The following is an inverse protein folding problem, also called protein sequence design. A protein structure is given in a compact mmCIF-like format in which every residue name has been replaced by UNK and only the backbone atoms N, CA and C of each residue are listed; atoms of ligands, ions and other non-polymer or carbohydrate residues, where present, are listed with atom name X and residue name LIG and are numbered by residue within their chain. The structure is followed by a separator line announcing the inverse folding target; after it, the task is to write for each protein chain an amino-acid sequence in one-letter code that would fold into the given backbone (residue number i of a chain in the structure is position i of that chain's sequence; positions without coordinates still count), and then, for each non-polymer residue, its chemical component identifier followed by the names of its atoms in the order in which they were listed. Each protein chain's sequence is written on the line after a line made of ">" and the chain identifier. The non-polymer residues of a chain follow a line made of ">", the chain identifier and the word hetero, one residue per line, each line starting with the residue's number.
data_IF_649974262882
#
_entry.id   IF_649974262882
#
_cell.length_a   1.000
_cell.length_b   1.000
_cell.length_c   1.000
_cell.angle_alpha   90.00
_cell.angle_beta   90.00
_cell.angle_gamma   90.00
#
_symmetry.space_group_name_H-M   'P 1'
#
loop_
_entity.id
_entity.type
_entity.pdbx_description
1 polymer ?
#
# COMPACT_ATOMS: atom_id res chain seq x y z
N UNK A 1 1.46 5.33 -20.83
CA UNK A 1 0.85 4.03 -20.63
C UNK A 1 1.19 2.95 -19.94
N UNK A 2 2.29 2.00 -21.10
CA UNK A 2 3.17 1.17 -20.51
C UNK A 2 3.69 1.26 -19.29
N UNK A 3 4.65 2.10 -19.07
CA UNK A 3 6.01 2.54 -17.89
C UNK A 3 4.93 2.54 -16.68
N UNK A 4 3.73 3.09 -16.51
CA UNK A 4 3.17 3.37 -15.35
C UNK A 4 2.52 1.53 -15.28
N UNK A 5 2.30 0.77 -15.88
CA UNK A 5 1.59 -0.32 -15.94
C UNK A 5 2.85 -1.12 -15.40
N UNK A 6 4.46 -1.02 -15.85
CA UNK A 6 5.31 -1.75 -15.07
C UNK A 6 5.49 -1.83 -13.52
N UNK A 7 5.29 -0.26 -13.75
CA UNK A 7 5.96 0.40 -12.30
C UNK A 7 4.68 -0.39 -11.36
N UNK A 8 3.00 -0.49 -11.62
CA UNK A 8 2.60 -1.22 -10.64
C UNK A 8 2.15 -2.47 -10.61
N UNK A 9 2.92 -3.40 -11.57
CA UNK A 9 3.42 -4.69 -11.32
C UNK A 9 4.42 -5.13 -10.55
N UNK A 10 5.57 -4.05 -10.72
CA UNK A 10 6.84 -4.55 -9.97
C UNK A 10 6.35 -4.14 -8.63
N UNK A 11 5.30 -3.14 -7.95
CA UNK A 11 4.97 -3.02 -6.62
C UNK A 11 3.81 -3.68 -6.41
N UNK A 12 2.98 -4.28 -7.01
CA UNK A 12 2.16 -5.70 -6.92
C UNK A 12 3.27 -6.58 -6.38
N UNK A 13 4.24 -6.94 -7.06
CA UNK A 13 5.30 -7.82 -6.32
C UNK A 13 5.89 -7.61 -5.56
N UNK A 14 5.88 -6.52 -4.95
CA UNK A 14 6.86 -6.29 -3.78
C UNK A 14 5.65 -6.28 -2.95
N UNK A 15 4.30 -6.02 -2.81
CA UNK A 15 3.68 -5.93 -1.96
C UNK A 15 2.91 -7.57 -1.63
N UNK A 16 3.30 -8.31 -2.59
CA UNK A 16 3.09 -9.52 -2.70
C UNK A 16 4.32 -10.35 -1.40
N UNK A 17 5.88 -9.73 -1.85
CA UNK A 17 6.41 -10.08 -0.73
C UNK A 17 6.12 -9.70 0.58
N UNK A 18 6.14 -8.57 0.60
CA UNK A 18 5.64 -8.15 1.95
C UNK A 18 4.23 -9.14 2.76
N UNK A 19 3.13 -9.46 2.39
CA UNK A 19 2.65 -10.31 2.28
C UNK A 19 3.08 -11.65 2.84
N UNK A 20 4.29 -12.22 2.19
CA UNK A 20 4.94 -13.35 2.37
C UNK A 20 6.03 -13.23 3.45
N UNK A 21 6.73 -11.94 3.58
CA UNK A 21 7.00 -11.63 4.64
C UNK A 21 6.35 -12.42 6.32
N UNK A 22 5.20 -11.50 6.20
CA UNK A 22 4.54 -11.49 7.43
C UNK A 22 4.17 -13.21 8.49
N UNK A 23 4.36 -14.34 7.32
CA UNK A 23 4.74 -15.52 7.98
C UNK A 23 5.28 -15.36 9.05
N UNK A 24 6.12 -14.55 9.37
CA UNK A 24 6.80 -14.64 10.23
C UNK A 24 6.67 -13.71 12.06
N UNK A 25 4.96 -12.58 11.53
CA UNK A 25 4.67 -12.25 12.81
C UNK A 25 4.12 -12.45 13.00
N UNK A 26 3.61 -12.53 14.92
CA UNK A 26 2.10 -12.97 16.08
C UNK A 26 1.39 -12.80 15.38
N UNK A 27 0.99 -11.66 14.55
CA UNK A 27 -0.69 -11.31 13.80
C UNK A 27 -0.68 -11.16 12.21
N UNK A 28 -0.41 -11.73 11.50
CA UNK A 28 0.01 -11.92 10.36
C UNK A 28 -1.14 -11.44 9.42
N UNK A 29 -2.37 -11.90 9.60
CA UNK A 29 -3.69 -11.94 9.02
C UNK A 29 -4.37 -10.31 8.40
N UNK A 30 -4.51 -9.30 9.47
CA UNK A 30 -4.44 -8.00 9.11
C UNK A 30 -3.39 -7.97 8.11
N UNK A 31 -2.29 -7.58 8.50
CA UNK A 31 -1.01 -7.35 7.34
C UNK A 31 -1.12 -8.42 5.84
N UNK A 32 -1.31 -9.50 6.00
CA UNK A 32 -1.62 -10.16 4.68
C UNK A 32 -2.79 -9.48 3.98
N UNK A 33 -3.39 -9.73 4.66
CA UNK A 33 -4.80 -8.60 3.83
C UNK A 33 -4.58 -7.59 3.44
N UNK A 34 -4.24 -6.64 4.42
CA UNK A 34 -3.51 -4.91 3.46
C UNK A 34 -2.64 -5.17 1.90
N UNK A 35 -1.68 -5.81 2.42
CA UNK A 35 -0.85 -6.05 1.36
C UNK A 35 -1.17 -6.78 0.32
N UNK A 36 -2.21 -7.89 0.68
CA UNK A 36 -3.07 -8.98 -0.77
C UNK A 36 -3.81 -7.43 -1.45
N UNK A 37 -4.56 -6.85 -0.60
CA UNK A 37 -5.23 -5.56 -1.44
C UNK A 37 -4.73 -5.00 -2.05
N UNK A 38 -3.98 -4.08 -1.89
CA UNK A 38 -2.37 -3.21 -1.86
C UNK A 38 -2.35 -4.13 -3.57
N UNK A 39 -1.48 -5.39 -4.13
CA UNK A 39 -1.47 -6.21 -4.67
C UNK A 39 -2.72 -5.81 -5.76
N UNK A 40 -3.50 -6.48 -5.32
CA UNK A 40 -4.65 -6.68 -6.35
C UNK A 40 -5.30 -5.58 -7.07
N UNK A 41 -5.36 -4.34 -5.76
CA UNK A 41 -5.59 -2.80 -6.50
C UNK A 41 -4.17 -2.46 -8.19
N UNK A 42 -2.96 -3.14 -7.60
CA UNK A 42 -2.18 -2.90 -8.13
C UNK A 42 -2.52 -3.37 -9.77
N UNK A 43 -2.73 -4.17 -9.93
CA UNK A 43 -2.91 -5.49 -10.96
C UNK A 43 -4.26 -5.48 -11.70
N UNK A 44 -5.61 -4.81 -11.40
CA UNK A 44 -7.10 -4.73 -11.76
C UNK A 44 -5.87 -3.85 -13.08
N UNK A 45 -6.82 -4.16 -13.98
CA UNK A 45 -7.22 -3.71 -15.31
C UNK A 45 -7.37 -1.99 -15.19
N UNK A 46 -7.20 -1.39 -16.29
CA UNK A 46 -7.62 0.26 -15.84
C UNK A 46 -9.39 0.17 -16.75
N UNK A 47 -9.69 -0.20 -17.15
CA UNK A 47 -11.04 -0.58 -17.44
C UNK A 47 -11.88 -0.87 -16.19
N UNK A 48 -11.54 -1.47 -15.26
CA UNK A 48 -12.48 -1.89 -13.87
C UNK A 48 -12.73 -0.50 -13.82
N UNK A 49 -14.24 -0.52 -13.33
CA UNK A 49 -14.43 1.17 -13.50
C UNK A 49 -14.50 1.60 -12.17
N UNK A 50 -13.93 0.87 -10.82
CA UNK A 50 -13.91 0.86 -9.50
C UNK A 50 -13.01 0.53 -8.89
N UNK A 51 -11.75 0.40 -9.77
CA UNK A 51 -10.39 0.48 -9.76
C UNK A 51 -10.08 1.96 -8.22
N UNK A 52 -10.61 3.28 -9.06
CA UNK A 52 -10.04 4.30 -8.82
C UNK A 52 -10.46 4.30 -7.05
N UNK A 53 -11.57 3.90 -6.92
CA UNK A 53 -12.30 3.60 -5.39
C UNK A 53 -11.77 2.68 -4.55
N UNK A 54 -11.53 1.77 -5.50
CA UNK A 54 -10.72 0.44 -4.56
C UNK A 54 -9.42 0.78 -4.07
N UNK A 55 -8.56 1.51 -4.90
CA UNK A 55 -7.32 2.00 -4.23
C UNK A 55 -7.44 3.09 -3.78
N UNK A 56 -8.39 3.78 -3.57
CA UNK A 56 -8.67 5.35 -2.60
C UNK A 56 -8.96 4.64 -0.92
N UNK A 57 -9.94 3.43 -1.08
CA UNK A 57 -10.76 2.58 0.00
C UNK A 57 -9.02 1.86 0.85
N UNK A 58 -8.55 1.34 0.06
CA UNK A 58 -7.05 0.70 0.34
C UNK A 58 -5.72 2.12 1.44
N UNK A 59 -5.79 2.89 -0.36
CA UNK A 59 -5.13 4.27 1.11
C UNK A 59 -5.53 4.60 2.38
N UNK A 60 -7.11 4.78 2.12
CA UNK A 60 -7.82 5.42 3.12
C UNK A 60 -7.42 4.56 4.74
N UNK A 61 -7.68 2.96 4.79
CA UNK A 61 -7.58 2.28 5.62
C UNK A 61 -5.76 1.40 5.85
N UNK A 62 -4.94 1.79 5.37
CA UNK A 62 -3.66 1.98 5.59
C UNK A 62 -2.92 3.44 6.04
N UNK A 63 -3.67 4.56 5.61
CA UNK A 63 -3.41 5.70 6.33
C UNK A 63 -4.02 5.61 8.03
N UNK A 64 -5.15 5.19 8.14
CA UNK A 64 -5.71 5.18 8.95
C UNK A 64 -4.86 3.99 10.42
N UNK A 65 -4.22 3.01 9.38
CA UNK A 65 -4.03 1.92 10.50
C UNK A 65 -2.16 2.31 10.99
N UNK A 66 -1.87 3.07 9.74
CA UNK A 66 -0.21 4.03 9.81
C UNK A 66 -0.62 4.56 10.86
N UNK A 67 -1.66 5.72 10.95
CA UNK A 67 -1.80 6.78 11.46
C UNK A 67 -1.91 6.41 13.45
N UNK A 68 -2.80 5.53 13.38
CA UNK A 68 -2.59 4.23 14.45
C UNK A 68 -1.66 3.79 15.18
N UNK A 69 -0.77 3.55 14.72
CA UNK A 69 0.49 2.93 15.09
C UNK A 69 1.63 3.65 15.20
N UNK A 70 1.56 4.95 14.79
CA UNK A 70 2.79 6.10 14.72
C UNK A 70 3.30 6.23 15.64
N UNK A 71 2.53 6.84 17.13
CA UNK A 71 3.16 6.89 18.54
C UNK A 71 3.86 5.13 18.83
N UNK A 72 3.61 4.31 18.73
CA UNK A 72 4.61 3.44 18.65
C UNK A 72 5.73 3.11 17.89
N UNK A 73 5.78 3.47 16.75
CA UNK A 73 6.51 3.65 15.47
C UNK A 73 7.61 4.94 15.63
N UNK A 74 6.96 5.71 16.61
CA UNK A 74 7.76 6.96 16.75
C UNK A 74 8.49 6.79 18.50
N UNK A 75 8.46 5.87 18.78
CA UNK A 75 8.70 5.24 20.10
C UNK A 75 10.17 4.83 19.73
N UNK A 76 10.33 4.06 18.58
CA UNK A 76 12.02 3.88 17.79
C UNK A 76 12.84 4.59 18.21
N UNK A 77 14.06 4.28 19.02
CA UNK A 77 14.93 5.07 19.59
C UNK A 77 16.05 5.18 18.56
N UNK A 78 16.49 3.84 17.42
CA UNK A 78 17.41 3.66 16.41
C UNK A 78 16.50 3.60 15.10
N UNK A 79 17.01 4.29 13.86
CA UNK A 79 16.39 3.66 12.65
C UNK A 79 17.37 2.63 12.48
N UNK A 80 18.49 2.47 12.73
CA UNK A 80 19.30 0.74 12.42
C UNK A 80 18.74 -0.57 12.94
N UNK A 81 17.35 -0.11 14.19
CA UNK A 81 16.56 -0.86 14.88
C UNK A 81 15.42 -2.07 13.58
N UNK A 82 15.28 -0.61 12.54
CA UNK A 82 14.32 -1.34 11.58
C UNK A 82 14.80 -2.41 10.67
N UNK A 83 16.10 -2.50 10.56
CA UNK A 83 16.45 -3.97 9.95
C UNK A 83 17.48 -4.60 10.69
N UNK A 84 16.98 -4.39 12.11
CA UNK A 84 17.81 -5.41 13.09
C UNK A 84 16.69 -7.07 13.21
N UNK A 85 17.46 -8.06 13.13
CA UNK A 85 16.56 -9.70 12.91
C UNK A 85 15.30 -9.35 13.81
N UNK A 86 14.48 -10.35 13.00
CA UNK A 86 13.36 -10.79 13.44
C UNK A 86 12.84 -11.22 15.28
N UNK A 87 14.72 -11.61 15.66
CA UNK A 87 14.54 -12.64 16.89
C UNK A 87 14.77 -12.04 17.93
N UNK A 88 14.92 -10.42 17.81
CA UNK A 88 14.73 -9.94 19.39
C UNK A 88 13.09 -9.25 19.14
N UNK A 89 11.90 -9.40 20.29
CA UNK A 89 10.65 -9.09 20.52
C UNK A 89 10.87 -8.00 20.87
N UNK A 90 11.26 -7.05 19.79
CA UNK A 90 10.80 -5.27 20.19
C UNK A 90 9.93 -4.85 20.06
N UNK A 91 8.73 -4.46 20.63
CA UNK A 91 6.77 -4.19 19.60
C UNK A 91 7.14 -3.11 19.34
N UNK A 92 8.31 -1.92 19.49
CA UNK A 92 8.11 -0.90 18.98
C UNK A 92 9.11 -1.00 16.94
N UNK A 93 10.19 -1.81 17.18
CA UNK A 93 10.59 -2.74 16.20
C UNK A 93 9.59 -3.11 14.93
N UNK A 94 8.73 -4.00 15.40
CA UNK A 94 7.35 -4.53 14.70
C UNK A 94 6.45 -3.12 14.30
N UNK A 95 6.18 -2.42 15.35
CA UNK A 95 5.37 -1.41 15.08
C UNK A 95 5.44 -0.27 14.04
N UNK A 96 6.47 0.23 14.06
CA UNK A 96 7.51 0.95 12.69
C UNK A 96 7.76 0.33 11.61
N UNK A 97 7.99 -1.36 11.38
CA UNK A 97 7.60 -1.89 9.76
C UNK A 97 6.44 -2.11 9.62
N UNK A 98 5.68 -2.29 10.59
CA UNK A 98 4.60 -2.51 9.49
C UNK A 98 3.35 -0.92 9.49
N UNK A 99 3.91 0.01 10.18
CA UNK A 99 3.51 1.20 9.82
C UNK A 99 4.39 1.71 8.98
N UNK A 100 5.36 1.56 8.71
CA UNK A 100 6.24 1.77 6.92
C UNK A 100 5.68 1.18 5.82
N UNK A 101 5.64 -0.06 6.48
CA UNK A 101 4.50 -0.51 5.08
C UNK A 101 3.45 -0.24 4.49
N UNK A 102 2.70 -0.07 5.48
CA UNK A 102 1.27 0.56 5.50
C UNK A 102 1.40 1.77 5.06
N UNK A 103 2.08 2.45 5.23
CA UNK A 103 2.65 4.05 4.52
C UNK A 103 2.99 3.92 3.15
N UNK A 104 3.52 3.09 2.79
CA UNK A 104 4.38 2.89 1.60
C UNK A 104 3.13 2.19 0.62
N UNK A 105 2.01 1.61 1.16
CA UNK A 105 0.68 0.68 0.72
C UNK A 105 -0.41 2.42 0.49
N UNK A 106 -0.22 2.95 1.61
CA UNK A 106 -1.57 3.92 1.52
C UNK A 106 -0.99 5.36 0.20
N UNK A 107 0.08 5.54 0.29
CA UNK A 107 0.77 6.25 -0.68
C UNK A 107 1.00 6.20 -2.02
N UNK A 108 0.95 4.56 -2.60
CA UNK A 108 1.15 4.14 -3.49
C UNK A 108 -0.25 3.51 -4.32
N UNK A 109 -1.23 3.38 -3.49
CA UNK A 109 -2.59 3.82 -3.70
C UNK A 109 -3.62 4.81 -3.73
N UNK A 110 -3.49 5.70 -2.99
CA UNK A 110 -3.75 6.95 -3.48
C UNK A 110 -3.03 7.56 -4.73
N UNK A 111 -1.91 7.47 -5.02
CA UNK A 111 -0.97 7.96 -6.53
C UNK A 111 -2.46 7.07 -7.42
N UNK A 112 -2.36 5.82 -7.54
CA UNK A 112 -2.75 4.69 -8.54
C UNK A 112 -3.96 5.28 -8.57
N UNK A 113 -4.78 5.21 -7.75
CA UNK A 113 -6.39 5.88 -7.59
C UNK A 113 -6.37 7.48 -8.09
N UNK A 114 -5.71 8.76 -7.92
CA UNK A 114 -6.23 9.53 -8.38
C UNK A 114 -5.30 9.83 -9.61
N UNK A 115 -4.65 9.07 -10.16
CA UNK A 115 -4.32 8.70 -11.58
C UNK A 115 -4.82 8.11 -12.46
N UNK A 116 -5.71 7.44 -11.80
CA UNK A 116 -7.20 6.62 -12.40
C UNK A 116 -8.26 7.15 -13.26
N UNK A 117 -8.49 7.96 -11.70
CA UNK A 117 -9.23 9.20 -11.80
C UNK A 117 -9.03 10.19 -13.51
N UNK A 118 -8.11 10.74 -12.89
CA UNK A 118 -7.57 11.70 -13.76
C UNK A 118 -7.52 11.23 -15.13
N UNK A 119 -7.46 10.56 -15.58
CA UNK A 119 -7.31 9.97 -16.82
C UNK A 119 -9.12 9.35 -17.59
N UNK A 120 -9.79 9.06 -16.72
CA UNK A 120 -11.57 8.68 -16.75
C UNK A 120 -11.73 10.50 -17.07
N UNK A 121 -11.57 11.38 -15.96
CA UNK A 121 -12.22 12.67 -16.44
C UNK A 121 -11.74 13.18 -17.88
N UNK A 122 -10.27 13.21 -18.00
CA UNK A 122 -9.86 13.23 -19.12
C UNK A 122 -10.80 12.95 -20.51
N UNK A 123 -10.94 11.73 -20.58
CA UNK A 123 -11.38 10.81 -21.66
C UNK A 123 -12.91 11.50 -21.31
N UNK A 124 -13.48 11.44 -20.33
CA UNK A 124 -15.23 12.13 -20.44
C UNK A 124 -15.08 13.47 -20.74
N UNK A 125 -14.18 14.53 -20.68
CA UNK A 125 -14.33 15.63 -21.81
C UNK A 125 -14.25 15.78 -22.75
N UNK A 126 -13.27 15.01 -23.30
CA UNK A 126 -12.99 14.77 -25.05
C UNK A 126 -14.09 14.32 -25.40
N UNK A 127 -15.08 13.24 -24.54
CA UNK A 127 -16.23 12.54 -25.48
C UNK A 127 -17.59 13.72 -25.49
N UNK A 128 -17.47 14.86 -24.98
CA UNK A 128 -18.51 15.94 -24.70
C UNK A 128 -18.25 17.21 -25.76
N UNK A 129 -16.88 16.83 -26.54
CA UNK A 129 -16.70 18.23 -27.50
C UNK A 129 -17.00 17.84 -28.87
N UNK A 130 -16.88 16.69 -29.03
CA UNK A 130 -17.37 16.07 -30.71
C UNK A 130 -18.42 15.74 -30.74
#
# INVERSE_FOLDING_TARGET
>A
MVFWTWLDRLMAGLFFLSAAVQYNDPDPLAWMAMYTAAAVACLLPASVRHRATVAWLVAAVSCFATLRMAPAALALEELSDLTATMAAARPEVEAAREALGLAIVSLWCAGLGTRDLWMRVSDGIGASSG
#
